data_IF_183494436910
#
_entry.id   IF_183494436910
#
_cell.length_a   1.000
_cell.length_b   1.000
_cell.length_c   1.000
_cell.angle_alpha   90.00
_cell.angle_beta   90.00
_cell.angle_gamma   90.00
#
_symmetry.space_group_name_H-M   'P 1'
#
loop_
_entity.id
_entity.type
_entity.pdbx_description
1 polymer ?
#
# COMPACT_ATOMS: atom_id res chain seq x y z
N UNK A 1 9.71 21.59 15.53
CA UNK A 1 10.10 20.84 16.72
C UNK A 1 9.84 19.67 16.83
N UNK A 2 10.85 18.55 17.40
CA UNK A 2 10.72 16.96 17.09
C UNK A 2 10.97 16.58 18.80
N UNK A 3 10.28 15.76 19.37
CA UNK A 3 10.50 15.29 20.52
C UNK A 3 11.97 14.91 20.83
N UNK A 4 12.56 15.14 22.10
CA UNK A 4 13.45 14.25 22.67
C UNK A 4 13.50 13.19 22.39
N UNK A 5 12.31 12.09 22.50
CA UNK A 5 12.03 10.91 22.43
C UNK A 5 12.28 10.45 20.67
N UNK A 6 12.48 11.32 19.97
CA UNK A 6 12.78 10.91 18.25
C UNK A 6 14.27 10.20 18.40
N UNK A 7 13.69 9.14 17.75
CA UNK A 7 14.69 8.26 16.77
C UNK A 7 14.90 8.33 15.85
N UNK A 8 15.87 8.45 14.49
CA UNK A 8 15.58 8.79 13.42
C UNK A 8 16.33 7.35 13.15
N UNK A 9 15.83 6.60 12.18
CA UNK A 9 15.83 5.33 10.79
C UNK A 9 16.66 6.11 10.29
N UNK A 10 17.62 5.86 9.75
CA UNK A 10 18.81 6.08 9.15
C UNK A 10 18.64 5.28 7.67
N UNK A 11 18.31 5.88 6.00
CA UNK A 11 18.38 5.16 5.06
C UNK A 11 19.20 3.99 4.58
N UNK A 12 20.11 3.83 5.20
CA UNK A 12 21.00 2.54 5.39
C UNK A 12 20.20 1.60 6.15
N UNK A 13 19.96 1.75 7.18
CA UNK A 13 18.85 0.79 7.95
C UNK A 13 17.58 0.48 7.16
N UNK A 14 17.23 0.89 6.83
CA UNK A 14 16.24 0.59 5.16
C UNK A 14 16.41 -0.43 4.36
N UNK A 15 17.45 -0.31 3.67
CA UNK A 15 18.20 -0.83 2.75
C UNK A 15 18.87 -2.16 3.43
N UNK A 16 19.60 -2.27 4.48
CA UNK A 16 19.89 -3.30 5.13
C UNK A 16 19.03 -4.32 5.89
N UNK A 17 17.69 -3.83 5.79
CA UNK A 17 16.86 -4.93 6.34
C UNK A 17 16.24 -5.73 4.77
N UNK A 18 16.31 -5.20 3.79
CA UNK A 18 16.08 -6.03 2.97
C UNK A 18 17.46 -6.72 2.45
N UNK A 19 18.29 -6.09 2.23
CA UNK A 19 19.20 -7.23 2.43
C UNK A 19 19.24 -8.41 2.66
N UNK A 20 18.84 -8.51 4.09
CA UNK A 20 18.97 -9.68 4.98
C UNK A 20 17.68 -10.45 4.03
N UNK A 21 16.48 -9.97 3.77
CA UNK A 21 15.39 -10.97 2.82
C UNK A 21 15.75 -11.33 1.56
N UNK A 22 16.24 -10.59 0.84
CA UNK A 22 17.06 -10.87 -0.45
C UNK A 22 18.07 -12.48 0.01
N UNK A 23 18.93 -11.99 0.98
CA UNK A 23 20.27 -12.58 1.07
C UNK A 23 19.62 -14.38 1.54
N UNK A 24 18.29 -14.31 2.56
CA UNK A 24 17.50 -15.64 2.48
C UNK A 24 16.81 -16.41 1.08
N UNK A 25 16.54 -15.72 0.38
CA UNK A 25 16.34 -16.12 -1.21
C UNK A 25 15.33 -15.98 -1.27
N UNK A 26 14.17 -15.42 -0.75
CA UNK A 26 13.33 -15.39 -0.79
C UNK A 26 12.54 -14.22 -1.45
N UNK A 27 13.02 -12.74 -1.26
CA UNK A 27 13.06 -11.63 -1.21
C UNK A 27 13.55 -10.87 -2.80
N UNK A 28 12.94 -10.27 -3.67
CA UNK A 28 13.93 -9.42 -4.51
C UNK A 28 13.59 -7.79 -4.55
N UNK A 29 14.48 -7.05 -4.31
CA UNK A 29 14.38 -5.85 -4.27
C UNK A 29 13.69 -5.45 -5.61
N UNK A 30 12.71 -4.32 -5.84
CA UNK A 30 12.02 -4.27 -6.54
C UNK A 30 12.22 -2.76 -7.26
N UNK A 31 11.57 -1.67 -6.24
CA UNK A 31 11.81 -0.11 -6.59
C UNK A 31 12.36 0.40 -4.72
N UNK A 32 12.94 1.38 -5.22
CA UNK A 32 13.05 2.23 -3.96
C UNK A 32 13.04 3.63 -4.03
N UNK A 33 12.76 4.68 -3.44
CA UNK A 33 12.69 6.02 -3.57
C UNK A 33 12.75 6.99 -2.09
N UNK A 34 13.01 8.31 -2.82
CA UNK A 34 12.69 9.21 -1.88
C UNK A 34 11.95 10.43 -2.37
N UNK A 35 11.22 10.98 -1.84
CA UNK A 35 10.18 11.99 -1.46
C UNK A 35 10.56 13.44 -1.07
N UNK A 36 9.54 14.48 -0.60
CA UNK A 36 9.63 15.46 -0.32
C UNK A 36 11.08 16.31 0.33
N UNK A 37 11.93 16.09 -0.54
CA UNK A 37 13.29 16.59 -0.06
C UNK A 37 14.21 15.54 0.47
N UNK A 38 14.01 14.49 0.22
CA UNK A 38 14.93 13.14 1.44
C UNK A 38 13.44 13.10 2.79
N UNK A 39 12.85 13.78 2.75
CA UNK A 39 11.74 13.31 4.32
C UNK A 39 11.11 12.15 4.38
N UNK A 40 10.95 11.44 3.28
CA UNK A 40 10.36 10.22 3.22
C UNK A 40 10.93 9.55 2.53
N UNK A 41 11.29 8.30 2.92
CA UNK A 41 12.04 6.82 2.50
C UNK A 41 11.25 5.59 1.87
N UNK A 42 11.66 4.97 1.41
CA UNK A 42 10.71 3.97 0.75
C UNK A 42 11.32 2.60 -0.04
N UNK A 43 11.38 1.29 0.35
CA UNK A 43 11.93 0.63 -0.44
C UNK A 43 10.59 -0.50 -0.49
N UNK A 44 10.70 -1.53 -1.33
CA UNK A 44 9.55 -2.53 -1.76
C UNK A 44 10.47 -3.58 -2.49
N UNK A 45 10.01 -4.54 -1.81
CA UNK A 45 10.58 -5.95 -2.34
C UNK A 45 9.63 -6.93 -2.90
N UNK A 46 9.78 -7.89 -4.05
CA UNK A 46 8.67 -8.90 -4.31
C UNK A 46 8.96 -10.07 -3.28
N UNK A 47 7.95 -10.76 -2.92
CA UNK A 47 7.59 -11.61 -1.62
C UNK A 47 8.23 -12.68 -2.90
N UNK A 48 8.28 -12.76 -4.09
CA UNK A 48 7.94 -13.94 -5.14
C UNK A 48 6.23 -15.10 -4.66
N UNK A 49 5.68 -14.26 -4.16
CA UNK A 49 3.91 -15.06 -4.05
C UNK A 49 3.63 -14.00 -5.25
N UNK A 50 2.60 -14.97 -5.89
CA UNK A 50 1.80 -14.39 -6.90
C UNK A 50 0.52 -15.12 -6.89
N UNK A 51 -0.81 -14.56 -7.69
CA UNK A 51 -2.21 -15.46 -7.48
C UNK A 51 -2.30 -14.59 -9.01
N UNK A 52 -3.17 -15.86 -9.48
CA UNK A 52 -3.36 -15.61 -11.24
C UNK A 52 -5.37 -15.44 -10.75
N UNK A 53 -5.71 -14.49 -11.11
CA UNK A 53 -7.27 -14.27 -10.85
C UNK A 53 -7.83 -14.33 -12.38
N UNK A 54 -9.38 -14.78 -12.02
CA UNK A 54 -9.88 -15.04 -13.44
C UNK A 54 -9.88 -13.93 -14.53
N UNK A 55 -9.79 -14.58 -15.69
CA UNK A 55 -8.99 -13.63 -17.03
C UNK A 55 -7.59 -13.49 -16.67
N UNK A 56 -6.91 -14.33 -16.17
CA UNK A 56 -5.29 -14.29 -16.28
C UNK A 56 -4.78 -13.06 -15.48
N UNK A 57 -4.98 -12.26 -14.90
CA UNK A 57 -4.15 -10.94 -14.49
C UNK A 57 -3.69 -11.77 -12.99
N UNK A 58 -2.31 -11.54 -13.43
CA UNK A 58 -1.45 -11.49 -12.33
C UNK A 58 -1.19 -10.68 -11.08
N UNK A 59 -1.59 -11.03 -9.91
CA UNK A 59 -1.06 -9.93 -9.24
C UNK A 59 -0.16 -10.89 -8.44
N UNK A 60 0.96 -9.89 -7.92
CA UNK A 60 1.79 -9.98 -6.82
C UNK A 60 2.33 -9.80 -5.80
N UNK A 61 2.78 -10.16 -4.64
CA UNK A 61 3.05 -9.91 -3.09
C UNK A 61 4.34 -9.11 -3.17
N UNK A 62 4.09 -8.15 -2.43
CA UNK A 62 5.39 -7.24 -1.98
C UNK A 62 5.19 -6.89 -0.46
N UNK A 63 6.40 -6.77 -0.02
CA UNK A 63 6.62 -6.19 1.34
C UNK A 63 7.58 -4.50 0.98
N UNK A 64 6.71 -3.81 1.60
CA UNK A 64 6.80 -2.84 1.40
C UNK A 64 7.44 -2.13 3.25
N UNK A 65 8.51 -0.83 3.12
CA UNK A 65 9.04 -0.73 4.41
C UNK A 65 9.12 0.99 3.93
N UNK A 66 8.43 1.53 4.90
CA UNK A 66 8.30 3.58 4.70
C UNK A 66 8.59 3.90 5.82
N UNK A 67 9.28 5.36 5.63
CA UNK A 67 9.13 6.08 7.02
C UNK A 67 9.63 7.14 6.19
N UNK A 68 9.30 8.60 7.04
CA UNK A 68 9.71 9.64 7.39
C UNK A 68 10.75 10.22 8.63
N UNK A 69 11.33 11.30 8.04
CA UNK A 69 12.22 12.03 9.07
C UNK A 69 11.48 12.84 9.75
N UNK A 70 10.23 13.19 8.99
CA UNK A 70 9.91 14.25 9.36
C UNK A 70 8.35 13.73 10.10
N UNK A 71 7.95 12.81 10.50
CA UNK A 71 7.35 12.25 11.76
C UNK A 71 5.43 12.46 11.18
N UNK A 72 5.83 12.71 9.65
CA UNK A 72 4.41 12.79 9.16
C UNK A 72 3.73 11.01 8.73
N UNK A 73 4.84 9.82 8.91
CA UNK A 73 5.15 8.50 8.73
C UNK A 73 5.90 7.91 9.36
N UNK A 74 5.50 6.96 10.50
CA UNK A 74 6.07 5.78 11.31
C UNK A 74 6.87 4.84 10.69
N UNK A 75 7.92 4.48 10.88
CA UNK A 75 8.59 3.14 10.16
C UNK A 75 7.44 2.16 10.02
N UNK A 76 6.96 1.99 9.07
CA UNK A 76 6.10 0.86 8.95
C UNK A 76 6.25 -0.22 7.66
N UNK A 77 6.06 -1.57 8.12
CA UNK A 77 6.92 -2.56 7.11
C UNK A 77 4.96 -3.08 6.78
N UNK A 78 5.13 -3.34 6.09
CA UNK A 78 3.76 -4.48 5.65
C UNK A 78 3.44 -5.08 4.60
N UNK A 79 2.91 -6.07 4.37
CA UNK A 79 2.52 -6.44 2.79
C UNK A 79 1.74 -6.09 1.92
N UNK A 80 1.60 -5.69 1.06
CA UNK A 80 0.47 -5.60 0.17
C UNK A 80 0.24 -5.57 -1.77
N UNK A 81 -0.52 -6.04 -2.44
CA UNK A 81 -0.39 -5.93 -3.84
C UNK A 81 -0.03 -4.85 -4.80
N UNK A 82 -0.39 -3.57 -4.25
CA UNK A 82 0.40 -2.32 -4.96
C UNK A 82 2.32 -2.24 -5.26
N UNK A 83 2.50 -2.32 -6.20
CA UNK A 83 3.76 -2.06 -6.64
C UNK A 83 3.75 -0.49 -6.16
N UNK A 84 4.48 0.20 -5.82
CA UNK A 84 5.28 1.50 -5.19
C UNK A 84 5.91 2.32 -6.44
N UNK A 85 5.71 2.87 -6.38
CA UNK A 85 6.77 3.49 -7.89
C UNK A 85 6.69 5.01 -7.51
N UNK A 86 5.74 6.08 -6.96
CA UNK A 86 5.65 7.23 -6.74
C UNK A 86 4.80 7.79 -5.25
N UNK A 87 4.49 8.66 -4.97
CA UNK A 87 4.38 9.56 -3.84
C UNK A 87 2.45 8.67 -3.69
N UNK A 88 1.97 8.47 -4.77
CA UNK A 88 0.61 8.23 -4.81
C UNK A 88 -0.13 6.73 -4.32
N UNK A 89 1.08 5.78 -4.97
CA UNK A 89 0.74 4.46 -4.80
C UNK A 89 1.61 4.07 -3.34
N UNK A 90 2.82 4.99 -2.96
CA UNK A 90 3.00 4.64 -1.69
C UNK A 90 1.87 5.22 -0.57
N UNK A 91 0.86 6.21 -1.06
CA UNK A 91 -0.03 6.47 0.11
C UNK A 91 -1.29 5.13 0.03
N UNK A 92 -1.34 4.97 -1.03
CA UNK A 92 -2.33 3.80 -1.10
C UNK A 92 -1.81 2.37 -0.29
N UNK A 93 -0.94 2.48 -0.92
CA UNK A 93 0.04 0.90 0.30
C UNK A 93 -0.04 1.38 1.38
N UNK A 94 0.09 2.42 2.00
CA UNK A 94 0.58 2.85 3.60
C UNK A 94 -0.79 3.46 4.01
N UNK A 95 -1.77 3.64 3.23
CA UNK A 95 -3.55 3.47 3.54
C UNK A 95 -4.25 2.56 4.50
N UNK A 96 -3.80 1.59 3.63
CA UNK A 96 -4.08 0.14 3.91
C UNK A 96 -3.21 -0.46 5.20
N UNK A 97 -4.09 -0.63 6.41
CA UNK A 97 -3.34 -0.95 7.59
C UNK A 97 -3.66 -2.50 8.19
N UNK A 98 -4.13 -2.84 7.52
CA UNK A 98 -4.51 -4.65 8.12
C UNK A 98 -3.71 -5.32 7.88
N UNK A 99 -2.61 -5.32 9.07
CA UNK A 99 -1.42 -6.46 9.47
C UNK A 99 -0.10 -5.68 8.62
N UNK A 100 -0.22 -3.74 9.28
CA UNK A 100 0.67 -3.41 9.16
C UNK A 100 1.71 -3.11 10.13
N UNK A 101 2.81 -3.26 10.25
CA UNK A 101 3.68 -3.42 11.57
C UNK A 101 4.06 -2.00 11.24
N UNK A 102 4.16 -0.92 12.83
CA UNK A 102 4.49 0.48 13.00
C UNK A 102 4.97 0.23 14.11
N UNK A 103 6.28 1.05 13.57
CA UNK A 103 7.81 1.15 14.71
C UNK A 103 7.26 2.80 15.26
N UNK A 104 6.88 3.84 15.81
CA UNK A 104 6.15 5.23 16.13
C UNK A 104 7.95 5.27 16.20
N UNK A 105 8.26 6.85 15.83
CA UNK A 105 9.73 7.57 16.10
C UNK A 105 10.27 7.49 17.43
N UNK A 106 9.45 7.24 18.43
CA UNK A 106 9.95 7.50 19.91
C UNK A 106 10.16 6.43 20.39
N UNK A 107 10.26 5.01 19.34
CA UNK A 107 10.75 3.87 19.54
C UNK A 107 11.79 3.62 18.77
N UNK A 108 13.16 2.68 18.93
CA UNK A 108 13.72 2.26 18.32
C UNK A 108 13.59 1.25 17.43
N UNK A 109 13.98 1.82 15.93
CA UNK A 109 13.65 0.75 14.67
C UNK A 109 14.57 -0.75 15.12
N UNK A 110 13.88 -1.68 15.20
CA UNK A 110 15.24 -2.68 15.55
C UNK A 110 14.48 -3.96 14.24
N UNK A 111 15.31 -3.95 13.03
CA UNK A 111 15.47 -4.95 12.13
C UNK A 111 15.00 -6.33 12.74
N UNK A 112 15.40 -7.35 13.51
CA UNK A 112 14.94 -8.15 14.01
C UNK A 112 13.35 -8.45 14.41
N UNK A 113 13.11 -7.52 15.63
CA UNK A 113 11.76 -7.38 16.04
C UNK A 113 10.86 -7.60 14.60
N UNK A 114 10.83 -6.53 13.71
CA UNK A 114 10.09 -6.22 12.21
C UNK A 114 10.17 -7.34 11.64
N UNK A 115 11.42 -8.66 11.64
CA UNK A 115 11.30 -9.48 10.49
C UNK A 115 10.28 -10.65 11.31
N UNK A 116 10.33 -10.61 12.65
CA UNK A 116 10.10 -11.80 13.14
C UNK A 116 8.20 -11.54 13.38
N UNK A 117 7.63 -10.20 13.22
CA UNK A 117 6.41 -9.73 13.14
C UNK A 117 6.01 -10.01 11.85
N UNK A 118 6.60 -9.92 10.59
CA UNK A 118 6.28 -10.00 9.68
C UNK A 118 6.29 -11.44 9.41
N UNK A 119 7.37 -12.52 9.83
CA UNK A 119 6.63 -13.76 9.93
C UNK A 119 5.38 -14.39 10.34
N UNK A 120 5.11 -13.58 11.66
CA UNK A 120 3.63 -14.23 12.20
C UNK A 120 2.87 -13.63 11.16
N UNK A 121 3.06 -12.48 9.90
CA UNK A 121 1.63 -11.82 8.70
C UNK A 121 1.80 -12.55 7.55
N UNK A 122 2.68 -13.72 7.38
CA UNK A 122 2.53 -14.36 6.28
C UNK A 122 1.18 -14.35 5.68
N UNK A 123 0.12 -15.06 6.60
CA UNK A 123 -1.31 -15.38 6.45
C UNK A 123 -2.30 -14.00 5.89
N UNK A 124 -1.73 -12.65 5.77
CA UNK A 124 -2.25 -11.48 5.15
C UNK A 124 -2.57 -11.69 3.77
N UNK A 125 -0.83 -12.43 2.98
CA UNK A 125 -1.37 -12.84 1.30
C UNK A 125 -2.27 -13.31 1.11
N UNK A 126 -2.18 -14.54 2.16
CA UNK A 126 -3.01 -15.93 1.79
C UNK A 126 -4.67 -15.20 1.71
N UNK A 127 -4.94 -14.61 2.65
CA UNK A 127 -6.35 -14.14 2.78
C UNK A 127 -6.05 -12.85 1.97
N UNK A 128 -5.62 -11.92 1.52
CA UNK A 128 -6.26 -11.45 0.24
C UNK A 128 -5.94 -12.33 -0.55
N UNK A 129 -5.45 -13.33 -1.67
CA UNK A 129 -5.34 -14.18 -2.58
C UNK A 129 -6.72 -14.74 -2.65
N UNK A 130 -7.25 -14.88 -1.12
CA UNK A 130 -8.26 -15.88 -1.47
C UNK A 130 -9.74 -15.24 -1.47
N UNK A 131 -9.81 -13.49 -0.93
CA UNK A 131 -10.66 -12.80 -1.25
C UNK A 131 -10.53 -12.26 -2.67
N UNK A 132 -9.25 -11.92 -3.38
CA UNK A 132 -9.27 -11.73 -4.67
C UNK A 132 -9.78 -12.57 -5.89
N UNK A 133 -9.37 -13.48 -5.54
CA UNK A 133 -10.29 -14.68 -6.25
C UNK A 133 -11.50 -15.07 -6.22
N UNK A 134 -12.26 -14.90 -5.10
CA UNK A 134 -13.96 -14.97 -4.40
C UNK A 134 -13.91 -13.79 -5.31
N UNK A 135 -14.09 -12.28 -4.95
CA UNK A 135 -13.99 -11.35 -6.31
C UNK A 135 -14.27 -11.43 -7.27
N UNK A 136 -13.20 -11.63 -7.94
CA UNK A 136 -12.80 -12.33 -9.37
C UNK A 136 -13.68 -13.54 -9.99
N UNK A 137 -13.85 -14.50 -9.34
CA UNK A 137 -15.20 -15.19 -9.90
C UNK A 137 -16.63 -15.12 -9.65
N UNK A 138 -16.87 -13.82 -8.75
CA UNK A 138 -18.42 -13.43 -8.96
C UNK A 138 -18.73 -13.05 -9.61
N UNK A 139 -19.95 -13.66 -10.48
CA UNK A 139 -20.92 -13.04 -11.80
C UNK A 139 -21.38 -11.86 -11.01
N UNK A 140 -21.99 -11.02 -11.57
CA UNK A 140 -22.14 -9.78 -11.48
C UNK A 140 -23.84 -9.02 -12.47
N UNK A 141 -24.83 -9.05 -11.84
CA UNK A 141 -25.94 -8.88 -13.14
C UNK A 141 -25.26 -7.24 -13.77
N UNK A 142 -25.80 -7.25 -15.01
CA UNK A 142 -25.94 -5.85 -15.47
C UNK A 142 -26.58 -4.24 -15.05
N UNK A 143 -27.86 -4.66 -14.10
CA UNK A 143 -28.90 -3.81 -13.85
C UNK A 143 -28.02 -3.11 -12.17
N UNK A 144 -27.18 -4.19 -11.87
CA UNK A 144 -26.50 -3.58 -10.73
C UNK A 144 -25.57 -3.14 -10.57
N UNK A 145 -24.65 -3.40 -12.12
CA UNK A 145 -23.52 -2.56 -11.92
C UNK A 145 -23.63 -0.95 -12.72
N UNK A 146 -24.33 -1.26 -13.47
CA UNK A 146 -25.13 0.25 -14.11
C UNK A 146 -26.06 1.42 -13.04
N UNK A 147 -26.42 0.64 -12.02
CA UNK A 147 -26.84 1.38 -10.37
C UNK A 147 -25.76 1.83 -9.83
N UNK A 148 -24.22 0.90 -9.55
CA UNK A 148 -23.54 0.94 -8.93
C UNK A 148 -22.70 2.20 -9.79
N UNK A 149 -22.43 2.05 -10.67
CA UNK A 149 -21.52 3.21 -11.78
C UNK A 149 -22.57 4.60 -11.35
N UNK A 150 -23.28 4.69 -11.37
CA UNK A 150 -24.48 5.84 -11.34
C UNK A 150 -24.48 6.37 -9.90
N UNK A 151 -24.19 5.29 -8.76
CA UNK A 151 -23.82 5.99 -7.65
C UNK A 151 -22.90 6.36 -7.24
N UNK A 152 -21.93 5.96 -7.86
CA UNK A 152 -20.49 6.55 -7.69
C UNK A 152 -20.30 7.62 -8.26
N UNK A 153 -20.23 7.13 -9.73
CA UNK A 153 -19.39 8.23 -11.34
C UNK A 153 -20.74 9.15 -11.52
N UNK A 154 -22.04 9.29 -11.25
CA UNK A 154 -23.06 10.18 -11.88
C UNK A 154 -23.39 11.41 -10.91
N UNK A 155 -23.56 12.20 -12.03
CA UNK A 155 -23.49 13.61 -11.49
C UNK A 155 -24.60 13.47 -10.25
N UNK A 156 -24.24 13.97 -9.19
CA UNK A 156 -25.00 14.12 -7.76
C UNK A 156 -25.78 14.96 -7.97
N UNK A 157 -25.27 16.83 -8.92
CA UNK A 157 -26.33 17.64 -9.05
C UNK A 157 -26.38 17.48 -10.71
N UNK A 158 -27.50 17.17 -11.21
CA UNK A 158 -27.99 17.52 -13.01
C UNK A 158 -27.87 19.18 -13.25
N UNK A 159 -27.50 19.90 -14.12
CA UNK A 159 -28.02 21.08 -14.26
C UNK A 159 -29.30 21.64 -14.06
N UNK A 160 -29.56 22.13 -13.24
CA UNK A 160 -30.66 23.03 -13.48
C UNK A 160 -31.46 22.83 -14.83
N UNK A 161 -32.26 22.52 -15.29
CA UNK A 161 -32.68 22.76 -16.67
C UNK A 161 -32.65 24.26 -16.89
N UNK A 162 -31.82 24.81 -17.96
CA UNK A 162 -32.17 26.52 -18.05
C UNK A 162 -33.46 26.69 -18.46
N UNK A 163 -34.25 27.46 -18.07
CA UNK A 163 -35.49 28.33 -18.18
C UNK A 163 -35.80 28.89 -19.48
N UNK A 164 -37.24 28.39 -20.20
CA UNK A 164 -36.36 29.12 -21.61
C UNK A 164 -37.29 30.71 -21.49
N UNK A 165 -35.45 31.51 -21.96
CA UNK A 165 -35.59 32.85 -22.28
C UNK A 165 -37.21 33.18 -23.21
N UNK A 166 -37.96 33.85 -22.06
CA UNK A 166 -39.04 34.40 -23.01
C UNK A 166 -38.63 35.33 -23.42
N UNK A 167 -38.32 35.11 -25.06
CA UNK A 167 -38.75 36.60 -25.90
C UNK A 167 -40.05 37.44 -25.78
N UNK A 168 -39.66 38.56 -25.15
CA UNK A 168 -40.42 39.75 -25.78
C UNK A 168 -39.04 40.64 -26.93
#
# INVERSE_FOLDING_TARGET
>A
MVSPRYKVVQPKEILEFYRDLVSLGGFELETAGVLKEGKKLWALAKTGEETVLKGGDRVKGYLLLATSCDGTLATTAQFTSVRVVCNNTLQIATNDRAGAIKVPHSTKFDPLVVKQALGVGASAWDAFAEKAQALSGRKVNRMDVTKYIIDVLGDRMPPLPSSPMKRL
#
